data_IF_325415356991
#
_entry.id   IF_325415356991
#
_cell.length_a   1.000
_cell.length_b   1.000
_cell.length_c   1.000
_cell.angle_alpha   90.00
_cell.angle_beta   90.00
_cell.angle_gamma   90.00
#
_symmetry.space_group_name_H-M   'P 1'
#
loop_
_entity.id
_entity.type
_entity.pdbx_description
1 polymer ?
#
# COMPACT_ATOMS: atom_id res chain seq x y z
N UNK A 1 8.05 3.15 -5.99
CA UNK A 1 9.04 2.57 -6.77
C UNK A 1 10.34 2.25 -5.59
N UNK A 2 10.64 3.32 -4.78
CA UNK A 2 11.32 2.78 -3.65
C UNK A 2 10.60 1.78 -2.24
N UNK A 3 9.48 2.12 -2.70
CA UNK A 3 9.12 0.87 -1.10
C UNK A 3 8.59 -0.31 -1.71
N UNK A 4 8.18 -1.14 -3.30
CA UNK A 4 8.29 -2.15 -3.41
C UNK A 4 9.22 -2.80 -4.45
N UNK A 5 9.05 -4.54 -4.68
CA UNK A 5 9.83 -5.18 -5.53
C UNK A 5 11.22 -5.46 -4.87
N UNK A 6 11.87 -5.73 -3.47
CA UNK A 6 12.95 -6.23 -3.16
C UNK A 6 12.28 -7.00 -2.20
N UNK A 7 11.69 -8.22 -2.35
CA UNK A 7 11.54 -8.71 -1.04
C UNK A 7 12.61 -10.01 -0.76
N UNK A 8 13.60 -10.05 0.07
CA UNK A 8 14.60 -10.89 0.58
C UNK A 8 14.23 -12.01 1.19
N UNK A 9 12.35 -12.31 0.99
CA UNK A 9 12.04 -13.18 2.00
C UNK A 9 11.65 -14.38 0.73
N UNK A 10 12.31 -15.74 1.19
CA UNK A 10 11.33 -17.10 0.17
C UNK A 10 10.68 -17.60 0.35
N UNK A 11 9.72 -17.15 -0.60
CA UNK A 11 7.75 -17.39 -0.61
C UNK A 11 7.50 -18.04 -2.10
N UNK A 12 6.56 -18.79 -1.90
CA UNK A 12 5.79 -19.25 -3.07
C UNK A 12 4.63 -18.90 -2.65
N UNK A 13 3.98 -18.39 -3.70
CA UNK A 13 2.03 -17.98 -3.69
C UNK A 13 1.42 -18.28 -4.59
N UNK A 14 0.59 -19.54 -4.13
CA UNK A 14 -0.34 -20.21 -5.23
C UNK A 14 -1.85 -19.40 -5.12
N UNK A 15 -2.51 -18.76 -6.01
CA UNK A 15 -3.85 -18.08 -5.38
C UNK A 15 -4.45 -18.72 -6.91
N UNK A 16 -5.49 -19.22 -6.31
CA UNK A 16 -6.69 -19.69 -7.43
C UNK A 16 -8.30 -18.83 -7.10
N UNK A 17 -8.65 -18.29 -8.15
CA UNK A 17 -9.74 -17.72 -7.87
C UNK A 17 -10.67 -17.99 -8.99
N UNK A 18 -12.05 -18.16 -8.19
CA UNK A 18 -13.38 -18.51 -8.17
C UNK A 18 -14.52 -17.61 -8.97
N UNK A 19 -14.74 -17.26 -10.20
CA UNK A 19 -16.26 -16.74 -10.42
C UNK A 19 -17.22 -17.65 -10.55
N UNK A 20 -18.11 -17.18 -9.86
CA UNK A 20 -19.52 -17.92 -9.30
C UNK A 20 -20.61 -16.84 -10.28
N UNK A 21 -21.38 -17.22 -10.53
CA UNK A 21 -22.52 -17.38 -11.70
C UNK A 21 -23.40 -15.44 -11.07
N UNK A 22 -23.37 -15.99 -9.50
CA UNK A 22 -24.07 -14.71 -8.76
C UNK A 22 -23.31 -13.51 -8.62
N UNK A 23 -22.06 -12.82 -9.22
CA UNK A 23 -21.24 -12.32 -9.00
C UNK A 23 -20.38 -12.25 -7.93
N UNK A 24 -20.39 -13.50 -7.01
CA UNK A 24 -19.45 -14.05 -5.71
C UNK A 24 -18.12 -14.27 -6.22
N UNK A 25 -17.04 -13.59 -6.36
CA UNK A 25 -15.32 -14.07 -6.26
C UNK A 25 -15.33 -14.68 -5.27
N UNK A 26 -14.33 -16.37 -5.06
CA UNK A 26 -14.03 -16.56 -3.99
C UNK A 26 -12.09 -16.97 -4.76
N UNK A 27 -11.16 -16.05 -3.71
CA UNK A 27 -9.48 -16.26 -4.12
C UNK A 27 -9.43 -16.95 -3.02
N UNK A 28 -8.21 -18.02 -3.18
CA UNK A 28 -7.70 -18.90 -1.87
C UNK A 28 -6.14 -18.96 -2.25
N UNK A 29 -5.40 -18.46 -1.49
CA UNK A 29 -4.23 -18.45 -1.36
C UNK A 29 -3.53 -18.79 -0.09
N UNK A 30 -2.05 -19.84 -0.59
CA UNK A 30 -1.27 -20.49 0.33
C UNK A 30 0.51 -19.96 -0.21
N UNK A 31 0.80 -19.12 0.87
CA UNK A 31 2.08 -18.73 1.19
C UNK A 31 3.26 -19.66 1.75
N UNK A 32 4.31 -20.23 1.98
CA UNK A 32 5.27 -20.24 2.22
C UNK A 32 6.45 -19.54 2.31
N UNK A 33 6.70 -18.76 3.40
CA UNK A 33 7.72 -18.21 4.04
C UNK A 33 9.02 -18.35 4.35
N UNK A 34 9.81 -17.85 3.88
CA UNK A 34 11.78 -18.65 4.42
C UNK A 34 11.56 -19.34 5.80
N UNK A 35 10.72 -19.08 6.85
CA UNK A 35 10.90 -19.75 7.84
C UNK A 35 9.75 -21.39 7.59
N UNK A 36 9.76 -21.59 6.62
CA UNK A 36 9.30 -22.52 6.42
C UNK A 36 7.55 -22.79 6.98
N UNK A 37 7.12 -21.55 7.50
CA UNK A 37 5.01 -21.60 7.98
C UNK A 37 4.95 -21.69 6.31
N UNK A 38 3.66 -22.03 6.68
CA UNK A 38 2.55 -22.29 5.61
C UNK A 38 0.88 -21.12 6.28
N UNK A 39 1.37 -20.13 5.46
CA UNK A 39 -0.03 -19.40 5.67
C UNK A 39 -1.14 -19.53 4.67
N UNK A 40 -2.38 -19.34 4.99
CA UNK A 40 -3.57 -19.86 3.82
C UNK A 40 -4.49 -18.37 4.45
N UNK A 41 -4.98 -17.62 2.81
CA UNK A 41 -5.79 -16.47 3.28
C UNK A 41 -6.61 -16.91 2.76
N UNK A 42 -8.45 -16.63 2.68
CA UNK A 42 -9.31 -17.26 1.94
C UNK A 42 -9.93 -15.74 1.80
N UNK A 43 -10.18 -15.02 0.77
CA UNK A 43 -11.16 -14.01 0.79
C UNK A 43 -12.38 -14.06 -0.42
N UNK A 44 -13.18 -13.96 -0.01
CA UNK A 44 -14.78 -13.49 -0.74
C UNK A 44 -15.20 -12.56 -0.94
N UNK A 45 -15.56 -12.18 -2.03
CA UNK A 45 -16.51 -10.86 -2.78
C UNK A 45 -17.65 -11.35 -3.24
N UNK A 46 -18.51 -10.36 -2.98
CA UNK A 46 -19.78 -10.49 -3.68
C UNK A 46 -20.87 -8.90 -3.30
N UNK A 47 -21.29 -8.92 -4.36
CA UNK A 47 -22.11 -7.79 -4.57
C UNK A 47 -23.91 -8.12 -4.43
N UNK A 48 -24.52 -7.38 -3.27
CA UNK A 48 -25.71 -7.85 -3.33
C UNK A 48 -26.99 -6.28 -3.33
N UNK A 49 -27.50 -6.01 -4.38
CA UNK A 49 -28.08 -4.47 -4.50
C UNK A 49 -27.22 -2.95 -4.05
N UNK A 50 -26.27 -3.37 -4.87
CA UNK A 50 -25.37 -1.81 -4.66
C UNK A 50 -24.03 -2.06 -3.77
N UNK A 51 -24.37 -2.86 -2.57
CA UNK A 51 -22.79 -2.90 -1.93
C UNK A 51 -22.48 -4.06 -1.63
N UNK A 52 -21.27 -4.08 -1.54
CA UNK A 52 -20.07 -5.00 -2.28
C UNK A 52 -19.12 -5.50 -0.77
N UNK A 53 -20.20 -6.45 -0.57
CA UNK A 53 -19.06 -7.47 1.18
C UNK A 53 -18.16 -8.18 0.70
N UNK A 54 -16.61 -7.93 1.43
CA UNK A 54 -15.71 -8.62 0.84
C UNK A 54 -15.04 -8.95 2.46
N UNK A 55 -14.64 -10.25 2.37
CA UNK A 55 -14.43 -11.18 3.68
C UNK A 55 -13.14 -11.46 3.61
N UNK A 56 -12.27 -11.67 4.43
CA UNK A 56 -10.64 -12.53 4.27
C UNK A 56 -10.07 -13.08 5.94
N UNK A 57 -10.36 -14.17 5.68
CA UNK A 57 -9.97 -15.22 6.57
C UNK A 57 -8.09 -15.31 6.26
N UNK A 58 -7.64 -15.48 7.36
CA UNK A 58 -6.09 -15.76 7.44
C UNK A 58 -5.72 -17.28 8.20
N UNK A 59 -5.00 -18.48 7.59
CA UNK A 59 -4.22 -19.24 8.79
C UNK A 59 -4.49 -19.28 10.02
N UNK A 60 -3.98 -17.92 10.35
CA UNK A 60 -3.71 -17.46 11.83
C UNK A 60 -5.48 -17.41 12.56
N UNK A 61 -6.29 -17.26 11.42
CA UNK A 61 -7.64 -17.09 12.09
C UNK A 61 -8.50 -16.00 12.58
N UNK A 62 -7.84 -14.72 11.89
CA UNK A 62 -8.04 -13.55 11.97
C UNK A 62 -9.05 -13.79 10.61
N UNK A 63 -10.00 -12.49 11.11
CA UNK A 63 -11.14 -12.36 10.12
C UNK A 63 -11.30 -10.68 9.44
N UNK A 64 -11.29 -10.61 8.62
CA UNK A 64 -11.71 -9.24 8.15
C UNK A 64 -13.04 -8.95 7.50
N UNK A 65 -13.53 -7.76 7.74
CA UNK A 65 -14.83 -7.68 6.86
C UNK A 65 -14.69 -6.50 6.83
N UNK A 66 -15.65 -6.28 5.31
CA UNK A 66 -15.83 -4.90 4.86
C UNK A 66 -17.16 -5.06 4.21
N UNK A 67 -18.47 -4.13 4.06
CA UNK A 67 -19.24 -3.68 3.42
C UNK A 67 -18.72 -2.30 2.95
N UNK A 68 -19.04 -2.21 1.61
CA UNK A 68 -19.00 -0.92 1.13
C UNK A 68 -20.22 -0.35 -0.11
N UNK A 69 -20.26 0.42 -0.28
CA UNK A 69 -21.28 1.20 -1.42
C UNK A 69 -20.67 2.65 -1.95
N UNK A 70 -21.12 2.59 -3.26
CA UNK A 70 -20.55 3.42 -4.33
C UNK A 70 -21.59 3.95 -4.13
N UNK A 71 -20.93 5.65 -4.80
CA UNK A 71 -22.17 6.54 -5.24
C UNK A 71 -23.81 6.13 -4.15
N UNK A 72 -23.48 6.25 -3.21
CA UNK A 72 -24.64 6.68 -2.15
C UNK A 72 -24.71 7.78 -2.49
N UNK A 73 -24.74 9.27 -2.69
CA UNK A 73 -24.85 10.17 -3.12
C UNK A 73 -24.13 10.72 -4.06
N UNK A 74 -24.01 11.17 -5.86
CA UNK A 74 -22.85 11.68 -6.29
C UNK A 74 -22.07 12.02 -6.07
N UNK A 75 -20.76 10.81 -6.16
CA UNK A 75 -19.35 11.37 -5.67
C UNK A 75 -19.05 10.72 -3.78
N UNK A 76 -19.91 10.65 -3.62
CA UNK A 76 -19.91 9.78 -2.21
C UNK A 76 -20.22 8.31 -2.09
N UNK A 77 -18.91 7.64 -1.62
CA UNK A 77 -18.78 6.33 -1.18
C UNK A 77 -18.59 6.16 0.38
N UNK A 78 -19.47 4.93 0.76
CA UNK A 78 -19.48 4.78 2.43
C UNK A 78 -18.89 3.39 2.40
N UNK A 79 -17.79 3.46 3.22
CA UNK A 79 -17.58 1.79 4.13
C UNK A 79 -17.45 1.63 5.43
N UNK A 80 -18.07 0.60 5.58
CA UNK A 80 -17.63 -0.40 6.59
C UNK A 80 -17.03 -1.34 7.42
N UNK A 81 -15.59 -1.72 7.95
CA UNK A 81 -14.78 -2.65 7.86
C UNK A 81 -14.14 -2.81 9.65
N UNK A 82 -14.36 -3.99 9.84
CA UNK A 82 -14.11 -4.84 11.36
C UNK A 82 -12.90 -5.90 11.21
N UNK A 83 -13.02 -6.07 12.22
CA UNK A 83 -11.71 -7.51 12.24
C UNK A 83 -12.08 -8.18 13.41
N UNK A 84 -11.65 -9.55 13.63
CA UNK A 84 -11.86 -10.73 14.60
C UNK A 84 -10.75 -11.06 14.51
N UNK A 85 -9.99 -11.43 15.83
CA UNK A 85 -8.77 -11.89 15.83
C UNK A 85 -8.82 -13.85 16.29
N UNK A 86 -8.18 -14.31 15.88
CA UNK A 86 -8.36 -15.98 15.71
C UNK A 86 -8.87 -16.45 16.99
N UNK A 87 -9.23 -17.22 17.38
CA UNK A 87 -9.68 -17.62 18.54
C UNK A 87 -10.70 -16.66 19.64
N UNK A 88 -11.10 -15.21 19.02
CA UNK A 88 -11.71 -14.41 20.08
C UNK A 88 -13.18 -14.54 19.63
N UNK A 89 -14.37 -14.64 20.14
CA UNK A 89 -15.60 -14.57 20.74
C UNK A 89 -15.82 -13.64 19.66
N UNK A 90 -17.15 -13.66 19.01
CA UNK A 90 -17.83 -12.75 18.36
C UNK A 90 -17.75 -11.21 18.91
N UNK A 91 -18.42 -11.45 20.42
CA UNK A 91 -18.55 -9.79 21.51
C UNK A 91 -16.94 -9.52 21.13
N UNK A 92 -15.68 -10.16 20.57
CA UNK A 92 -14.39 -9.29 20.41
C UNK A 92 -14.07 -8.77 19.66
N UNK A 93 -15.16 -8.74 18.74
CA UNK A 93 -15.06 -7.92 17.24
C UNK A 93 -14.43 -6.33 17.68
N UNK A 94 -13.34 -6.30 16.59
CA UNK A 94 -12.82 -4.91 16.77
C UNK A 94 -13.82 -4.35 16.32
N UNK A 95 -13.15 -2.75 17.33
CA UNK A 95 -13.85 -1.30 16.77
C UNK A 95 -14.35 -1.37 14.87
N UNK A 96 -15.67 -0.83 15.06
CA UNK A 96 -15.49 -0.86 13.10
C UNK A 96 -14.95 0.19 13.36
N UNK A 97 -14.30 0.56 11.76
CA UNK A 97 -14.26 1.68 11.25
C UNK A 97 -15.00 1.70 9.94
N UNK A 98 -15.92 3.00 10.26
CA UNK A 98 -16.66 3.92 9.18
C UNK A 98 -15.89 5.16 8.59
N UNK A 99 -16.13 4.68 7.07
CA UNK A 99 -15.31 5.30 6.32
C UNK A 99 -16.29 6.37 5.27
N UNK A 100 -16.31 7.48 4.77
CA UNK A 100 -16.68 8.35 4.15
C UNK A 100 -16.01 9.01 3.30
N UNK A 101 -15.74 8.42 1.83
CA UNK A 101 -15.02 9.01 0.48
C UNK A 101 -15.99 10.63 0.05
N UNK A 102 -15.55 10.97 -0.48
CA UNK A 102 -15.77 12.28 -1.64
C UNK A 102 -14.86 12.43 -2.73
N UNK A 103 -15.58 12.02 -4.30
CA UNK A 103 -14.68 12.32 -5.05
C UNK A 103 -15.47 13.07 -6.08
N UNK A 104 -15.38 14.16 -6.09
CA UNK A 104 -15.97 15.06 -7.79
C UNK A 104 -14.73 15.82 -8.22
N UNK A 105 -15.16 15.74 -9.32
CA UNK A 105 -14.20 16.72 -10.44
C UNK A 105 -12.40 16.52 -9.93
N UNK A 106 -11.65 17.49 -9.45
CA UNK A 106 -10.44 17.97 -8.71
C UNK A 106 -10.33 17.80 -7.02
N UNK A 107 -11.57 17.64 -6.36
CA UNK A 107 -11.61 17.21 -5.15
C UNK A 107 -11.79 16.03 -4.82
N UNK A 108 -10.92 15.36 -3.65
CA UNK A 108 -11.22 14.32 -2.89
C UNK A 108 -10.91 14.42 -1.40
N UNK A 109 -11.89 14.12 -0.58
CA UNK A 109 -11.92 13.92 0.84
C UNK A 109 -12.36 12.64 1.34
N UNK A 110 -11.80 12.70 2.33
CA UNK A 110 -11.91 11.49 3.14
C UNK A 110 -12.22 11.32 4.90
N UNK A 111 -13.15 10.81 5.42
CA UNK A 111 -13.30 11.09 6.62
C UNK A 111 -13.83 9.27 7.47
N UNK A 112 -12.88 9.06 8.49
CA UNK A 112 -12.81 7.57 8.63
C UNK A 112 -13.25 7.76 10.80
N UNK A 113 -13.94 6.80 11.21
CA UNK A 113 -14.23 7.01 12.54
C UNK A 113 -14.34 5.48 13.09
N UNK A 114 -13.24 5.25 14.20
CA UNK A 114 -12.80 4.50 14.62
C UNK A 114 -13.28 4.25 16.16
N UNK A 115 -13.98 3.62 16.60
CA UNK A 115 -14.16 4.12 18.32
C UNK A 115 -14.20 6.06 18.70
N UNK A 116 -13.37 6.73 19.27
CA UNK A 116 -13.57 7.81 19.33
C UNK A 116 -12.40 8.70 19.07
N UNK A 117 -11.67 8.06 17.98
CA UNK A 117 -10.76 8.72 16.70
C UNK A 117 -11.47 8.98 15.31
N UNK A 118 -11.44 10.17 14.93
CA UNK A 118 -11.64 10.73 13.76
C UNK A 118 -9.94 11.01 13.14
N UNK A 119 -9.93 10.29 11.84
CA UNK A 119 -9.41 11.05 10.97
C UNK A 119 -9.69 11.81 9.53
N UNK A 120 -9.41 12.63 8.98
CA UNK A 120 -9.91 13.32 7.62
C UNK A 120 -8.35 13.85 6.92
N UNK A 121 -8.80 13.71 5.45
CA UNK A 121 -7.98 14.23 4.90
C UNK A 121 -8.59 14.47 3.82
N UNK A 122 -8.50 15.62 3.24
CA UNK A 122 -8.78 16.07 1.88
C UNK A 122 -7.41 16.41 1.03
N UNK A 123 -7.83 16.36 -0.26
CA UNK A 123 -7.24 16.84 -1.31
C UNK A 123 -7.76 17.78 -2.64
N UNK A 124 -7.03 18.64 -3.25
CA UNK A 124 -7.36 19.18 -4.58
C UNK A 124 -6.48 19.00 -5.45
N UNK A 125 -6.42 18.90 -6.57
CA UNK A 125 -5.91 18.98 -7.38
C UNK A 125 -6.35 20.19 -8.68
N UNK A 126 -5.36 20.72 -8.91
CA UNK A 126 -5.00 22.10 -9.93
C UNK A 126 -4.53 21.92 -11.43
N UNK A 127 -4.55 21.35 -12.04
CA UNK A 127 -3.60 20.65 -13.48
C UNK A 127 -2.65 19.96 -12.90
N UNK A 128 -1.68 20.32 -13.38
CA UNK A 128 -0.48 19.81 -12.36
C UNK A 128 0.39 19.79 -11.06
N UNK A 129 -0.40 20.45 -10.37
CA UNK A 129 -0.55 20.46 -8.93
C UNK A 129 -1.38 19.71 -8.01
N UNK A 130 -1.41 18.84 -7.36
CA UNK A 130 -2.06 18.30 -6.24
C UNK A 130 -1.76 19.02 -4.72
N UNK A 131 -2.59 19.08 -3.92
CA UNK A 131 -2.49 19.79 -2.48
C UNK A 131 -3.01 18.98 -1.74
N UNK A 132 -2.68 18.29 -0.37
CA UNK A 132 -3.13 17.80 0.57
C UNK A 132 -3.28 17.93 1.75
N UNK A 133 -4.10 18.11 2.74
CA UNK A 133 -4.05 18.28 4.29
C UNK A 133 -4.88 16.94 4.73
N UNK A 134 -3.78 16.56 5.93
CA UNK A 134 -4.77 15.52 7.07
C UNK A 134 -4.46 15.80 8.66
N UNK A 135 -5.53 15.75 9.48
CA UNK A 135 -5.55 15.45 10.47
C UNK A 135 -6.26 14.33 11.19
N UNK A 136 -6.23 13.79 12.35
CA UNK A 136 -6.57 13.09 13.28
C UNK A 136 -7.55 14.09 14.43
N UNK A 137 -8.34 13.46 15.21
CA UNK A 137 -8.93 14.01 16.51
C UNK A 137 -9.43 12.47 17.41
N UNK A 138 -9.16 13.23 18.45
CA UNK A 138 -9.36 12.02 19.76
C UNK A 138 -10.47 12.60 20.47
N UNK A 139 -11.52 12.15 20.75
CA UNK A 139 -12.68 12.68 21.47
C UNK A 139 -12.27 12.47 22.57
N UNK A 140 -11.72 11.80 22.79
CA UNK A 140 -12.12 11.16 23.92
C UNK A 140 -10.90 11.63 25.02
N UNK A 141 -10.03 11.74 24.48
CA UNK A 141 -8.54 12.76 24.71
C UNK A 141 -9.01 14.20 24.45
N UNK A 142 -9.87 14.58 23.47
CA UNK A 142 -10.05 15.79 23.64
C UNK A 142 -9.06 17.00 22.78
N UNK A 143 -7.95 15.84 21.86
CA UNK A 143 -6.73 15.76 21.42
C UNK A 143 -6.87 15.88 20.24
N UNK A 144 -6.40 16.98 19.16
CA UNK A 144 -6.17 17.24 17.69
C UNK A 144 -4.86 16.33 17.72
N UNK A 145 -4.65 15.82 16.75
CA UNK A 145 -3.24 15.22 16.30
C UNK A 145 -2.64 16.08 15.12
N UNK A 146 -1.40 15.57 15.39
CA UNK A 146 -0.44 16.52 14.20
C UNK A 146 -1.03 16.43 12.70
N UNK A 147 -1.39 17.78 12.59
CA UNK A 147 -1.53 17.96 10.98
C UNK A 147 -0.39 17.64 9.74
N UNK A 148 -0.90 16.85 8.84
CA UNK A 148 0.18 16.71 7.63
C UNK A 148 -0.16 17.56 6.33
N UNK A 149 0.66 17.83 5.42
CA UNK A 149 0.38 18.70 4.31
C UNK A 149 1.36 17.94 3.21
N UNK A 150 0.68 17.82 2.38
CA UNK A 150 1.35 17.50 1.00
C UNK A 150 1.19 18.10 -0.02
N UNK A 151 2.00 18.55 -0.69
CA UNK A 151 1.83 19.16 -2.24
C UNK A 151 2.78 18.20 -3.42
N UNK A 152 2.25 18.16 -4.38
CA UNK A 152 3.11 16.93 -5.64
C UNK A 152 2.64 18.17 -6.41
N UNK A 153 3.57 18.05 -7.50
CA UNK A 153 3.78 18.93 -8.97
C UNK A 153 4.21 18.24 -9.93
N UNK A 154 3.41 17.98 -10.91
CA UNK A 154 4.14 17.54 -12.21
C UNK A 154 4.72 18.20 -13.25
N UNK A 155 5.39 17.88 -13.20
CA UNK A 155 6.63 18.86 -14.97
C UNK A 155 7.10 18.10 -15.51
N UNK A 156 6.68 17.66 -16.69
CA UNK A 156 7.04 16.97 -17.74
C UNK A 156 6.77 15.48 -17.40
N UNK A 157 8.16 15.17 -17.69
CA UNK A 157 8.84 13.97 -17.27
C UNK A 157 8.85 13.55 -16.11
N UNK A 158 8.98 14.80 -15.21
CA UNK A 158 8.80 14.47 -13.33
C UNK A 158 7.96 15.15 -12.60
N UNK A 159 7.96 14.49 -11.38
CA UNK A 159 7.33 14.58 -10.28
C UNK A 159 7.62 15.02 -9.08
N UNK A 160 7.48 16.36 -8.63
CA UNK A 160 8.35 16.55 -7.06
C UNK A 160 7.41 15.92 -6.29
N UNK A 161 7.01 16.32 -4.99
CA UNK A 161 6.27 15.59 -3.94
C UNK A 161 6.93 15.76 -2.56
N UNK A 162 6.61 16.84 -2.19
CA UNK A 162 7.03 17.26 -0.50
C UNK A 162 5.66 17.21 0.83
N UNK A 163 6.04 16.72 1.59
CA UNK A 163 4.81 16.54 2.74
C UNK A 163 5.86 16.85 3.80
N UNK A 164 4.65 17.26 4.82
CA UNK A 164 5.41 17.84 6.21
C UNK A 164 4.19 17.08 7.23
N UNK A 165 5.03 16.57 8.30
CA UNK A 165 3.91 16.33 9.36
C UNK A 165 4.23 17.10 10.96
N UNK A 166 3.04 17.70 11.10
CA UNK A 166 3.29 18.48 12.38
C UNK A 166 3.92 19.76 11.81
N UNK A 167 3.57 21.01 12.24
CA UNK A 167 3.48 22.59 12.24
C UNK A 167 5.15 22.78 12.38
N UNK A 168 5.78 21.96 13.22
CA UNK A 168 6.80 22.42 13.66
C UNK A 168 7.78 22.21 12.47
N UNK A 169 7.46 21.90 10.99
CA UNK A 169 8.72 21.71 10.06
C UNK A 169 9.70 20.45 10.07
N UNK A 170 9.45 19.88 11.52
CA UNK A 170 10.94 19.05 12.30
C UNK A 170 10.73 17.72 11.05
N UNK A 171 9.49 17.49 10.44
CA UNK A 171 9.41 16.04 10.14
C UNK A 171 8.56 16.22 8.45
N UNK A 172 10.02 16.60 7.35
CA UNK A 172 9.74 17.08 5.94
C UNK A 172 10.42 16.26 5.19
N UNK A 173 9.30 15.64 4.60
CA UNK A 173 9.76 14.89 3.10
C UNK A 173 9.94 14.87 2.18
N UNK A 174 10.36 15.00 1.33
CA UNK A 174 10.87 15.23 -0.76
C UNK A 174 11.16 14.56 -0.87
N UNK A 175 10.25 14.00 -2.26
CA UNK A 175 10.51 13.24 -3.71
C UNK A 175 10.34 13.71 -4.63
N UNK A 176 11.69 13.86 -5.52
CA UNK A 176 11.88 13.62 -7.19
C UNK A 176 11.47 12.26 -7.11
N UNK A 177 10.58 12.02 -8.58
CA UNK A 177 10.58 10.68 -9.73
C UNK A 177 10.93 11.60 -10.71
N UNK A 178 11.46 11.13 -11.84
CA UNK A 178 11.67 10.92 -13.01
C UNK A 178 11.26 10.06 -14.00
N UNK A 179 10.95 10.13 -14.99
CA UNK A 179 10.72 9.14 -16.33
C UNK A 179 11.80 9.83 -17.16
N UNK A 180 13.34 8.86 -17.29
CA UNK A 180 14.29 8.95 -17.90
C UNK A 180 13.84 8.66 -19.81
N UNK A 181 13.25 7.64 -19.69
CA UNK A 181 12.69 7.27 -20.96
C UNK A 181 11.79 5.66 -20.58
N UNK A 182 10.63 5.42 -21.49
CA UNK A 182 10.05 4.38 -21.61
C UNK A 182 10.30 3.22 -20.62
N UNK A 183 11.31 3.40 -20.50
CA UNK A 183 11.83 1.55 -20.05
C UNK A 183 12.58 2.09 -18.93
N UNK A 184 13.19 3.40 -18.16
CA UNK A 184 14.07 3.92 -17.61
C UNK A 184 13.58 4.91 -16.31
N UNK A 185 13.29 4.66 -15.13
CA UNK A 185 12.66 5.28 -14.01
C UNK A 185 13.60 5.62 -13.23
N UNK A 186 13.70 7.17 -12.85
CA UNK A 186 14.33 7.17 -11.27
C UNK A 186 13.91 7.91 -10.53
N UNK A 187 14.29 7.71 -9.20
CA UNK A 187 13.74 8.90 -7.91
C UNK A 187 14.76 8.39 -7.04
N UNK A 188 14.29 9.53 -5.86
CA UNK A 188 15.40 9.95 -4.92
C UNK A 188 13.90 10.44 -3.86
N UNK A 189 14.68 10.38 -2.62
CA UNK A 189 13.58 10.72 -1.23
C UNK A 189 14.76 11.41 -0.27
N UNK A 190 13.97 12.46 0.36
CA UNK A 190 15.09 12.70 1.29
C UNK A 190 14.08 13.17 2.63
N UNK A 191 14.46 12.85 3.86
CA UNK A 191 14.00 13.10 4.82
C UNK A 191 14.61 13.71 5.87
N UNK A 192 13.58 14.83 6.62
CA UNK A 192 14.55 16.27 7.41
C UNK A 192 15.16 15.37 9.13
N UNK A 193 13.70 14.90 9.12
CA UNK A 193 13.29 14.12 10.53
C UNK A 193 14.60 13.30 11.05
N UNK A 194 14.80 12.52 10.17
CA UNK A 194 16.15 11.44 10.06
C UNK A 194 17.65 11.76 9.63
N UNK A 195 17.43 12.59 8.41
CA UNK A 195 18.48 13.33 7.77
C UNK A 195 18.67 11.93 6.93
N UNK A 196 17.47 11.18 6.53
CA UNK A 196 18.36 9.94 5.55
C UNK A 196 17.87 10.45 3.92
N UNK A 197 18.24 9.99 3.20
CA UNK A 197 18.15 9.84 1.79
C UNK A 197 18.07 8.63 1.24
N UNK A 198 17.82 8.23 -0.03
CA UNK A 198 17.00 7.02 -0.85
C UNK A 198 17.45 7.49 -2.04
N UNK A 199 18.23 6.19 -2.86
CA UNK A 199 17.60 6.87 -4.80
C UNK A 199 17.47 5.75 -5.09
N UNK A 200 16.95 5.73 -6.08
CA UNK A 200 16.93 4.33 -6.89
C UNK A 200 16.69 4.31 -8.15
N UNK A 201 16.15 3.11 -8.90
CA UNK A 201 16.22 3.38 -10.40
C UNK A 201 15.14 2.33 -11.04
N UNK A 202 14.01 1.88 -11.69
CA UNK A 202 13.47 1.09 -12.25
C UNK A 202 13.92 1.19 -13.53
N UNK A 203 14.35 -0.39 -14.39
CA UNK A 203 14.17 -0.61 -15.82
C UNK A 203 13.41 -1.65 -16.24
N UNK A 204 12.71 -1.41 -17.30
CA UNK A 204 12.42 -2.59 -18.06
C UNK A 204 13.07 -3.48 -19.12
N UNK A 205 13.82 -4.35 -18.71
CA UNK A 205 14.41 -5.04 -19.57
C UNK A 205 14.02 -5.76 -21.07
N UNK A 206 12.61 -5.95 -21.26
CA UNK A 206 11.49 -6.11 -21.68
C UNK A 206 9.83 -5.91 -21.34
N UNK A 207 9.27 -6.44 -22.09
CA UNK A 207 7.33 -6.43 -21.71
C UNK A 207 7.60 -7.30 -20.83
N UNK A 208 8.06 -8.32 -20.26
CA UNK A 208 7.72 -9.31 -18.98
C UNK A 208 9.08 -9.01 -17.98
N UNK A 209 10.00 -8.34 -18.42
CA UNK A 209 11.05 -8.59 -16.95
C UNK A 209 11.03 -6.62 -17.12
N UNK A 210 11.69 -6.60 -15.83
CA UNK A 210 11.78 -5.60 -14.93
C UNK A 210 13.14 -5.82 -13.97
N UNK A 211 14.10 -4.80 -13.71
CA UNK A 211 15.03 -4.67 -12.58
C UNK A 211 15.32 -3.63 -12.40
N UNK A 212 14.97 -3.16 -10.16
CA UNK A 212 14.59 -2.29 -9.90
C UNK A 212 15.84 -2.48 -8.96
N UNK A 213 16.84 -1.47 -8.57
CA UNK A 213 17.71 -0.84 -7.57
C UNK A 213 17.82 -0.08 -6.62
N UNK A 214 18.08 0.08 -5.69
CA UNK A 214 17.86 0.94 -4.55
C UNK A 214 19.17 1.38 -3.62
N UNK A 215 19.89 2.26 -3.27
CA UNK A 215 20.64 2.40 -2.34
C UNK A 215 19.69 3.86 -1.41
N UNK A 216 20.43 3.62 0.03
CA UNK A 216 19.63 4.17 0.96
C UNK A 216 21.11 4.94 1.79
N UNK A 217 20.71 5.95 2.72
CA UNK A 217 22.44 7.03 3.32
C UNK A 217 22.84 5.84 4.20
N UNK A 218 21.72 4.72 4.90
CA UNK A 218 22.15 3.57 6.23
C UNK A 218 23.29 2.77 5.45
N UNK A 219 23.63 2.93 4.22
CA UNK A 219 24.32 2.21 3.18
C UNK A 219 24.02 0.62 2.46
N UNK A 220 22.65 0.52 2.75
CA UNK A 220 21.48 -0.35 2.40
C UNK A 220 21.24 -0.47 0.56
N UNK A 221 22.05 -1.55 -0.13
CA UNK A 221 21.52 -1.69 -1.29
C UNK A 221 20.81 -2.76 -1.46
N UNK A 222 20.12 -2.42 -2.30
CA UNK A 222 18.58 -3.18 -2.67
C UNK A 222 18.32 -3.47 -4.38
N UNK A 223 18.63 -4.63 -4.79
CA UNK A 223 17.91 -4.93 -6.24
C UNK A 223 16.58 -5.79 -6.06
N UNK A 224 16.30 -5.69 -6.79
CA UNK A 224 14.86 -6.63 -7.25
C UNK A 224 14.93 -7.03 -8.59
N UNK A 225 14.65 -8.33 -9.03
CA UNK A 225 14.31 -8.54 -10.37
C UNK A 225 13.22 -9.18 -10.68
N UNK A 226 12.16 -8.56 -11.23
CA UNK A 226 10.79 -9.12 -11.33
C UNK A 226 10.35 -9.74 -12.84
N UNK A 227 10.09 -10.90 -13.01
CA UNK A 227 9.46 -11.60 -14.61
C UNK A 227 8.62 -12.34 -14.38
N UNK A 228 7.74 -11.55 -15.59
CA UNK A 228 6.27 -12.84 -16.02
C UNK A 228 6.56 -13.66 -16.64
N UNK A 229 6.41 -14.96 -16.17
CA UNK A 229 7.10 -16.80 -16.91
C UNK A 229 5.50 -16.68 -18.02
N UNK A 230 4.73 -16.46 -17.36
CA UNK A 230 3.10 -16.87 -18.06
C UNK A 230 1.71 -15.84 -17.63
N UNK A 231 0.75 -15.30 -18.80
CA UNK A 231 -0.05 -14.76 -17.66
C UNK A 231 -0.73 -14.54 -16.57
N UNK A 232 -0.45 -15.91 -15.71
CA UNK A 232 -0.86 -16.37 -14.70
C UNK A 232 0.37 -16.85 -13.58
N UNK A 233 1.93 -16.91 -14.21
CA UNK A 233 2.58 -16.98 -13.36
C UNK A 233 3.96 -15.89 -13.24
N UNK A 234 4.22 -15.31 -12.44
CA UNK A 234 5.45 -14.51 -12.07
C UNK A 234 6.59 -14.95 -11.37
N UNK A 235 7.56 -14.84 -11.39
CA UNK A 235 8.98 -14.86 -10.35
C UNK A 235 9.36 -13.54 -10.16
N UNK A 236 10.11 -13.28 -8.75
CA UNK A 236 10.61 -12.02 -8.11
C UNK A 236 11.75 -12.60 -7.41
N UNK A 237 13.19 -12.17 -7.61
CA UNK A 237 13.95 -12.38 -7.09
C UNK A 237 14.41 -11.00 -6.66
N UNK A 238 15.29 -10.84 -5.16
CA UNK A 238 15.19 -10.04 -4.43
C UNK A 238 16.81 -10.20 -3.72
N UNK A 239 17.72 -8.99 -3.85
CA UNK A 239 19.18 -9.19 -3.42
C UNK A 239 19.15 -7.53 -2.10
N UNK A 240 19.80 -8.12 -1.21
CA UNK A 240 19.83 -7.04 -0.50
C UNK A 240 21.02 -7.17 0.59
N UNK A 241 21.89 -5.97 0.87
CA UNK A 241 23.34 -5.90 1.35
C UNK A 241 23.58 -4.73 2.16
N UNK A 242 23.96 -4.68 3.54
CA UNK A 242 24.44 -3.46 4.22
C UNK A 242 25.81 -3.23 3.64
N UNK A 243 26.45 -2.10 2.93
CA UNK A 243 27.51 -1.43 2.84
C UNK A 243 28.71 -1.84 3.87
N UNK A 244 28.06 -1.64 5.02
CA UNK A 244 28.63 -1.39 6.75
C UNK A 244 29.06 -2.56 6.91
N UNK A 245 28.23 -3.25 6.50
CA UNK A 245 28.24 -4.92 7.13
C UNK A 245 28.14 -6.09 5.88
N UNK A 246 29.18 -6.44 5.17
CA UNK A 246 29.31 -7.14 3.60
C UNK A 246 28.37 -8.59 4.63
N UNK A 247 28.34 -9.21 5.62
CA UNK A 247 28.33 -10.66 5.85
C UNK A 247 26.49 -10.58 6.28
N UNK A 248 25.95 -9.20 6.41
CA UNK A 248 24.58 -9.32 6.49
C UNK A 248 24.17 -8.41 4.89
N UNK A 249 23.92 -10.46 4.06
CA UNK A 249 23.37 -10.36 3.23
C UNK A 249 21.93 -11.23 3.36
N UNK A 250 20.71 -10.70 2.22
CA UNK A 250 19.68 -11.40 1.94
C UNK A 250 19.22 -11.72 0.87
N UNK A 251 19.01 -12.37 0.60
CA UNK A 251 18.08 -13.10 -0.65
C UNK A 251 17.07 -14.03 -0.29
N UNK A 252 16.39 -13.08 -1.44
CA UNK A 252 14.63 -14.31 -1.56
C UNK A 252 14.52 -14.35 -3.16
N UNK A 253 13.35 -15.34 -2.82
CA UNK A 253 12.75 -15.89 -4.78
C UNK A 253 11.56 -15.87 -4.55
N UNK A 254 10.34 -15.03 -4.82
CA UNK A 254 9.24 -15.32 -4.92
C UNK A 254 8.73 -16.03 -6.11
N UNK A 255 7.85 -16.92 -6.43
CA UNK A 255 7.31 -17.59 -7.88
C UNK A 255 5.51 -17.50 -6.64
N UNK A 256 4.88 -16.61 -7.83
CA UNK A 256 3.33 -15.87 -7.67
C UNK A 256 2.87 -17.14 -9.01
N UNK A 257 1.69 -17.81 -8.58
CA UNK A 257 0.77 -18.46 -9.63
C UNK A 257 -0.80 -18.23 -9.14
N UNK A 258 -1.31 -17.83 -10.34
CA UNK A 258 -2.96 -17.28 -10.05
C UNK A 258 -3.88 -18.23 -11.12
#
# INVERSE_FOLDING_TARGET
MLSKGYGTATKVDISTKSDLNDGTSITTSFVRDAADKISAVLKASTSFKGVQFDATATGAGTIKAKASMADVVDGVSLSVDTSLDGGAKVADLATPTITAEYQQGDVSAEVSVTGSTLDASATYTAGDLCVGASSSYDSSAGSLGDPSLAASYVMGASTFTASIKGLSGDDLTATVAHTVSDDLKVAGTFSSKDQKFAMGAGYSLDSTSSIKAKVNSDGLVSVGYARKLTPKASLTAGFQVDTNDMDSRKFGVALSVA
#
